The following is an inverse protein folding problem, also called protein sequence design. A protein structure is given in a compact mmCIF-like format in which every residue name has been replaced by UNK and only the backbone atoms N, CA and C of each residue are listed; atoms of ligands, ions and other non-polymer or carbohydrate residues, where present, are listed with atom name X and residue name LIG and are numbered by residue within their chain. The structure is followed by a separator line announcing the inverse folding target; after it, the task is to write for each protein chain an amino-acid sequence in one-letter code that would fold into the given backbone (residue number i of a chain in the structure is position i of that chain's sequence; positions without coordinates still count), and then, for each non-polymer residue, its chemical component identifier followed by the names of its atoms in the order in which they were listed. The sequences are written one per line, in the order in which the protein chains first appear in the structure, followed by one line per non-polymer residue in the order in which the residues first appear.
data_IF_664590879585
#
_entry.id   IF_664590879585
#
_cell.length_a   1.000
_cell.length_b   1.000
_cell.length_c   1.000
_cell.angle_alpha   90.00
_cell.angle_beta   90.00
_cell.angle_gamma   90.00
#
_symmetry.space_group_name_H-M   'P 1'
#
loop_
_entity.id
_entity.type
_entity.pdbx_description
1 polymer ?
#
# COMPACT_ATOMS: atom_id res chain seq x y z
N UNK A 1 -5.99 15.53 3.33
CA UNK A 1 -5.68 14.11 3.44
C UNK A 1 -5.45 14.45 5.18
N UNK A 2 -5.40 13.65 5.98
CA UNK A 2 -4.89 13.54 7.25
C UNK A 2 -3.62 13.26 7.35
N UNK A 3 -2.82 13.93 7.83
CA UNK A 3 -1.10 13.70 8.10
C UNK A 3 -1.43 12.38 9.05
N UNK A 4 -0.52 11.80 7.85
CA UNK A 4 0.00 9.95 8.68
C UNK A 4 1.03 10.49 9.87
N UNK A 5 0.59 10.33 11.23
CA UNK A 5 1.64 10.53 11.90
C UNK A 5 2.92 9.62 11.91
N UNK A 6 2.51 8.60 12.32
CA UNK A 6 3.32 6.74 11.98
C UNK A 6 3.26 6.38 10.96
N UNK A 7 4.03 5.84 10.49
CA UNK A 7 4.21 4.68 9.31
C UNK A 7 6.21 3.78 9.65
N UNK A 8 5.55 2.84 8.70
CA UNK A 8 6.55 1.43 8.86
C UNK A 8 7.74 2.16 7.75
N UNK A 9 7.76 2.57 6.57
CA UNK A 9 8.22 3.12 5.43
C UNK A 9 7.75 4.69 5.50
N UNK A 10 9.61 4.81 5.02
CA UNK A 10 9.43 6.48 4.84
C UNK A 10 10.22 6.54 4.03
N UNK A 11 10.02 7.71 2.55
CA UNK A 11 10.73 8.66 1.69
C UNK A 11 11.15 9.68 1.64
N UNK A 12 12.06 9.93 0.98
CA UNK A 12 12.55 11.46 1.20
C UNK A 12 13.42 11.88 -0.26
N UNK A 13 14.08 13.09 -0.27
CA UNK A 13 14.81 13.39 -1.24
C UNK A 13 16.06 14.36 -0.77
N UNK A 14 17.38 13.56 -0.98
CA UNK A 14 18.16 14.29 -0.56
C UNK A 14 19.07 14.75 -1.65
N UNK A 15 19.82 16.10 -1.75
CA UNK A 15 20.82 16.40 -2.28
C UNK A 15 22.14 16.02 -2.11
N UNK A 16 23.06 15.31 -3.04
CA UNK A 16 24.24 15.01 -2.89
C UNK A 16 25.17 15.90 -2.68
N UNK A 17 25.10 17.49 -2.92
CA UNK A 17 26.00 18.57 -2.63
C UNK A 17 25.41 18.90 -1.14
N UNK A 18 24.88 18.27 -0.10
CA UNK A 18 25.14 18.53 1.32
C UNK A 18 24.82 17.06 2.13
N UNK A 19 25.23 16.09 1.16
CA UNK A 19 25.41 14.93 1.65
C UNK A 19 26.85 14.35 1.89
N UNK A 20 27.21 13.95 3.08
CA UNK A 20 28.53 13.25 3.50
C UNK A 20 29.67 13.21 2.23
N UNK A 21 31.05 13.02 1.53
CA UNK A 21 31.42 12.94 0.48
C UNK A 21 31.74 10.86 0.26
N UNK A 22 31.16 10.80 1.54
CA UNK A 22 31.89 9.30 1.58
C UNK A 22 30.07 8.44 2.21
N UNK A 23 29.04 8.74 1.49
CA UNK A 23 27.69 8.75 1.73
C UNK A 23 27.37 7.47 0.99
N UNK A 24 28.14 7.18 0.35
CA UNK A 24 27.22 5.59 -0.44
C UNK A 24 28.36 4.46 0.29
N UNK A 25 29.38 4.68 0.68
CA UNK A 25 29.77 3.70 1.19
C UNK A 25 29.61 3.72 2.36
N UNK A 26 28.86 4.25 3.34
CA UNK A 26 28.89 4.29 4.92
C UNK A 26 26.76 4.38 4.87
N UNK A 27 26.47 4.26 3.38
CA UNK A 27 24.99 4.47 3.95
C UNK A 27 24.39 3.60 4.58
N UNK A 28 25.01 1.98 4.70
CA UNK A 28 24.53 1.09 5.42
C UNK A 28 24.83 1.32 6.94
N UNK A 29 25.72 1.60 7.32
CA UNK A 29 26.02 1.79 8.72
C UNK A 29 25.76 2.85 9.08
N UNK A 30 25.33 3.74 8.27
CA UNK A 30 24.84 5.17 9.28
C UNK A 30 23.22 5.01 9.57
N UNK A 31 22.49 4.30 8.15
CA UNK A 31 21.39 4.22 8.33
C UNK A 31 20.94 3.09 9.51
N UNK A 32 21.19 2.25 9.21
CA UNK A 32 21.06 0.71 10.55
C UNK A 32 20.05 0.28 9.95
N UNK A 33 18.98 0.94 9.04
CA UNK A 33 17.62 -0.13 8.82
C UNK A 33 17.88 -0.03 6.95
N UNK A 34 16.58 -1.34 6.93
CA UNK A 34 16.76 -1.57 5.59
C UNK A 34 16.46 -0.15 4.49
N UNK A 35 17.24 0.10 3.75
CA UNK A 35 16.75 0.88 2.63
C UNK A 35 17.18 0.59 0.81
N UNK A 36 16.56 1.64 0.42
CA UNK A 36 16.48 1.50 -1.58
C UNK A 36 16.88 3.00 -1.72
N UNK A 37 17.50 3.09 -2.34
CA UNK A 37 17.68 4.46 -3.22
C UNK A 37 18.03 4.37 -5.21
N UNK A 38 17.97 5.72 -5.58
CA UNK A 38 18.17 5.68 -6.82
C UNK A 38 18.67 7.47 -7.34
N UNK A 39 19.77 7.59 -7.34
CA UNK A 39 20.50 8.48 -7.44
C UNK A 39 19.84 9.08 -8.90
N UNK A 40 19.73 10.21 -9.43
CA UNK A 40 18.93 10.79 -10.14
C UNK A 40 19.77 12.00 -10.63
N UNK A 41 20.19 12.41 -11.58
CA UNK A 41 21.08 12.90 -12.69
C UNK A 41 20.54 13.43 -13.85
N UNK A 42 19.38 12.80 -14.50
CA UNK A 42 19.08 12.93 -15.63
C UNK A 42 17.75 13.73 -15.88
N UNK A 43 17.23 14.24 -14.57
CA UNK A 43 15.61 14.60 -14.70
C UNK A 43 16.07 15.50 -15.26
N UNK A 44 14.88 16.19 -15.77
CA UNK A 44 14.42 17.71 -16.61
C UNK A 44 13.27 17.74 -16.27
N UNK A 45 13.33 19.50 -15.97
CA UNK A 45 12.35 20.54 -15.18
C UNK A 45 11.15 20.47 -16.47
N UNK A 46 9.93 21.04 -16.06
CA UNK A 46 9.05 21.42 -16.90
C UNK A 46 9.74 22.34 -18.12
N UNK A 47 10.64 22.93 -18.16
CA UNK A 47 11.04 23.87 -18.74
C UNK A 47 12.05 23.16 -19.59
N UNK A 48 12.62 21.50 -19.71
CA UNK A 48 13.33 21.03 -20.01
C UNK A 48 14.68 21.25 -19.93
N UNK A 49 14.81 22.05 -18.76
CA UNK A 49 16.14 22.22 -18.22
C UNK A 49 16.74 20.98 -17.28
N UNK A 50 18.53 20.83 -17.01
CA UNK A 50 18.82 19.50 -16.39
C UNK A 50 18.12 20.09 -15.03
N UNK A 51 17.31 19.19 -14.03
CA UNK A 51 17.33 19.05 -12.99
C UNK A 51 18.31 18.94 -12.07
N UNK A 52 18.55 19.79 -10.86
CA UNK A 52 19.74 19.70 -9.56
C UNK A 52 20.15 17.86 -9.24
N UNK A 53 20.71 17.72 -9.63
CA UNK A 53 21.12 15.84 -8.82
C UNK A 53 20.02 15.72 -7.15
N UNK A 54 19.63 14.63 -7.52
CA UNK A 54 19.29 14.06 -6.28
C UNK A 54 19.14 12.64 -5.86
N UNK A 55 18.98 12.01 -4.83
CA UNK A 55 18.76 11.16 -4.47
C UNK A 55 17.37 10.94 -4.02
N UNK A 56 16.77 9.97 -4.59
CA UNK A 56 15.42 9.51 -3.87
C UNK A 56 15.93 8.06 -2.99
N UNK A 57 15.17 8.22 -1.42
CA UNK A 57 15.35 7.38 -0.35
C UNK A 57 14.05 6.28 -0.18
N UNK A 58 14.50 5.41 0.24
CA UNK A 58 13.22 4.62 1.33
C UNK A 58 14.15 3.88 2.39
N UNK A 59 13.46 4.60 3.83
CA UNK A 59 13.64 3.51 4.66
C UNK A 59 12.81 3.02 4.91
N UNK A 60 13.03 1.50 5.76
CA UNK A 60 11.98 0.86 6.02
C UNK A 60 12.44 0.05 7.85
N UNK A 61 11.45 0.45 8.23
CA UNK A 61 11.17 0.36 10.12
C UNK A 61 11.30 -0.77 10.24
N UNK A 62 11.22 -1.45 11.34
CA UNK A 62 11.19 -2.95 11.88
C UNK A 62 9.78 -2.56 12.78
N UNK A 63 8.91 -1.24 13.02
CA UNK A 63 7.80 -0.82 13.63
C UNK A 63 7.42 0.64 12.87
N UNK A 64 6.21 0.90 13.12
CA UNK A 64 5.69 2.48 12.92
C UNK A 64 6.61 3.19 13.43
N UNK A 65 7.14 4.55 12.77
CA UNK A 65 7.49 5.55 13.68
C UNK A 65 7.09 7.15 13.19
N UNK A 66 7.88 6.98 13.87
CA UNK A 66 7.55 9.08 13.63
C UNK A 66 8.04 9.61 12.55
N UNK A 67 7.41 10.76 12.23
CA UNK A 67 7.88 11.32 10.83
C UNK A 67 9.25 12.67 11.30
N UNK A 68 9.55 12.93 12.80
CA UNK A 68 10.97 13.31 13.30
C UNK A 68 11.70 12.50 13.33
N UNK A 69 11.42 11.06 13.95
CA UNK A 69 12.14 10.07 14.27
C UNK A 69 12.90 9.92 12.74
N UNK A 70 12.29 9.39 11.88
CA UNK A 70 12.42 8.86 10.31
C UNK A 70 13.08 10.06 9.68
N UNK A 71 13.04 11.80 9.68
CA UNK A 71 13.87 12.40 8.92
C UNK A 71 14.97 12.59 9.88
N UNK A 72 15.23 12.37 11.15
CA UNK A 72 16.79 12.64 11.72
C UNK A 72 17.38 10.96 10.93
N UNK A 73 16.65 10.24 11.52
CA UNK A 73 17.92 8.45 10.37
C UNK A 73 17.88 9.26 9.15
N UNK A 74 17.31 10.05 8.21
CA UNK A 74 17.89 10.11 6.71
C UNK A 74 18.78 11.38 6.67
N UNK A 75 18.46 12.17 7.36
CA UNK A 75 19.39 13.36 7.96
C UNK A 75 21.14 13.04 8.37
N UNK A 76 21.07 11.97 9.10
CA UNK A 76 22.64 11.56 9.86
C UNK A 76 23.31 11.22 8.24
N UNK A 77 22.73 11.49 7.07
CA UNK A 77 23.53 11.13 5.56
C UNK A 77 24.19 12.77 5.24
N UNK A 78 23.56 13.86 6.10
CA UNK A 78 24.34 15.18 5.82
C UNK A 78 25.88 15.53 6.35
N UNK A 79 26.09 16.35 5.16
CA UNK A 79 27.63 16.87 5.98
C UNK A 79 27.75 17.66 7.15
N UNK A 80 28.75 17.54 7.65
CA UNK A 80 29.15 18.61 9.15
C UNK A 80 28.30 20.11 8.60
N UNK A 81 27.35 20.46 9.20
CA UNK A 81 26.80 21.87 8.99
C UNK A 81 26.23 22.01 8.00
N UNK A 82 25.48 20.92 7.11
CA UNK A 82 24.43 21.06 6.23
C UNK A 82 23.44 20.30 6.44
N UNK A 83 22.37 20.29 5.32
CA UNK A 83 21.22 19.57 5.71
C UNK A 83 20.65 19.43 4.22
N UNK A 84 20.70 18.01 3.87
CA UNK A 84 21.09 17.38 2.59
C UNK A 84 19.29 17.16 2.71
N UNK A 85 18.29 16.51 3.46
CA UNK A 85 16.74 16.33 3.28
C UNK A 85 16.51 17.22 3.98
N UNK A 86 15.15 18.21 3.27
CA UNK A 86 14.39 19.31 4.35
C UNK A 86 12.78 18.41 4.64
N UNK A 87 12.22 17.45 4.27
CA UNK A 87 11.44 16.77 4.47
C UNK A 87 11.52 15.16 4.26
N UNK A 88 10.56 14.24 4.90
CA UNK A 88 10.27 12.56 4.53
C UNK A 88 8.67 13.21 4.44
N UNK A 89 8.32 11.76 3.61
CA UNK A 89 6.91 11.32 3.53
C UNK A 89 6.50 9.89 3.64
N UNK A 90 5.58 9.60 4.99
CA UNK A 90 5.16 8.07 4.86
C UNK A 90 4.58 7.34 3.98
N UNK A 91 5.13 6.37 3.65
CA UNK A 91 4.78 5.45 1.91
C UNK A 91 3.45 4.34 2.77
N UNK A 92 2.64 4.61 1.64
CA UNK A 92 1.47 3.94 2.39
C UNK A 92 1.76 2.40 1.50
N UNK A 93 1.80 2.12 -0.19
CA UNK A 93 2.40 1.96 -0.96
C UNK A 93 3.83 1.62 -1.58
N UNK A 94 4.27 0.52 -0.79
CA UNK A 94 5.64 0.23 -0.87
C UNK A 94 6.30 0.05 -2.13
N UNK A 95 5.59 -1.46 -3.21
CA UNK A 95 5.94 -1.06 -4.41
C UNK A 95 6.24 -0.32 -5.40
N UNK A 96 4.78 0.77 -5.42
CA UNK A 96 4.59 2.21 -6.23
C UNK A 96 5.79 2.98 -5.46
N UNK A 97 6.14 3.68 -4.76
CA UNK A 97 7.51 4.06 -4.42
C UNK A 97 8.88 3.47 -4.85
N UNK A 98 9.10 1.69 -4.51
CA UNK A 98 10.00 1.61 -5.35
C UNK A 98 10.07 1.47 -6.72
N UNK A 99 9.04 1.21 -7.07
CA UNK A 99 8.81 1.55 -9.21
C UNK A 99 9.18 2.92 -8.97
N UNK A 100 8.87 3.97 -8.56
CA UNK A 100 9.06 5.26 -8.50
C UNK A 100 10.77 5.33 -8.41
N UNK A 101 11.23 4.67 -7.60
CA UNK A 101 12.78 5.41 -7.64
C UNK A 101 13.63 5.32 -8.74
N UNK A 102 13.09 4.15 -9.80
CA UNK A 102 13.54 4.27 -11.41
C UNK A 102 12.68 4.70 -12.23
N UNK A 103 11.63 5.45 -11.66
CA UNK A 103 10.39 5.96 -12.67
C UNK A 103 9.74 4.77 -13.11
N UNK A 104 9.77 3.82 -13.20
CA UNK A 104 8.87 2.51 -13.64
C UNK A 104 7.41 2.72 -13.07
N UNK A 105 6.96 3.39 -13.02
CA UNK A 105 5.25 3.52 -12.88
C UNK A 105 4.64 4.21 -14.26
N UNK A 106 3.29 3.95 -14.15
CA UNK A 106 2.55 4.84 -15.44
C UNK A 106 2.63 6.06 -14.93
N UNK A 107 2.64 6.62 -14.02
CA UNK A 107 2.57 8.16 -14.00
C UNK A 107 3.62 8.63 -14.74
N UNK A 108 4.72 8.12 -14.52
CA UNK A 108 6.12 8.23 -14.88
C UNK A 108 6.37 8.37 -15.95
N UNK A 109 5.80 7.46 -16.67
CA UNK A 109 5.62 7.03 -18.32
C UNK A 109 5.02 7.94 -18.56
N UNK A 110 3.50 8.20 -18.21
CA UNK A 110 2.70 9.26 -19.06
C UNK A 110 3.36 10.47 -18.99
N UNK A 111 3.74 11.27 -18.17
CA UNK A 111 5.05 12.24 -17.79
C UNK A 111 6.25 12.54 -18.70
N UNK A 112 6.56 11.22 -19.16
CA UNK A 112 7.83 11.43 -20.03
C UNK A 112 8.64 11.44 -19.20
N UNK A 113 9.17 11.25 -18.14
CA UNK A 113 10.06 11.36 -17.30
C UNK A 113 10.69 10.17 -17.50
N UNK A 114 12.41 10.63 -17.79
CA UNK A 114 13.15 10.15 -17.66
C UNK A 114 13.39 8.81 -17.21
N UNK A 115 13.59 7.46 -18.12
CA UNK A 115 13.61 6.01 -17.25
C UNK A 115 15.30 5.53 -16.17
N UNK A 116 15.07 5.05 -15.19
CA UNK A 116 16.52 4.95 -15.01
C UNK A 116 16.85 3.09 -15.14
N UNK A 117 17.97 2.50 -15.18
CA UNK A 117 18.62 1.19 -15.39
C UNK A 117 17.85 0.51 -14.25
N UNK A 118 16.98 -0.30 -14.04
CA UNK A 118 16.86 -1.17 -12.59
C UNK A 118 17.93 -1.68 -12.15
N UNK A 119 19.61 -1.67 -12.65
CA UNK A 119 20.79 -2.01 -11.86
C UNK A 119 20.68 -0.59 -10.83
N UNK A 120 20.09 0.85 -11.13
CA UNK A 120 20.61 2.06 -10.73
C UNK A 120 20.04 1.98 -9.43
N UNK A 121 18.87 1.14 -9.00
CA UNK A 121 18.31 0.98 -8.03
C UNK A 121 19.13 0.24 -7.02
N UNK A 122 19.55 0.69 -5.93
CA UNK A 122 20.59 0.07 -4.88
C UNK A 122 19.31 -0.20 -3.88
N UNK A 123 19.81 -1.50 -3.13
CA UNK A 123 19.01 -2.29 -2.19
C UNK A 123 20.70 -2.11 -0.94
N UNK A 124 19.80 -1.50 0.62
CA UNK A 124 20.90 -2.59 1.55
C UNK A 124 20.15 -2.67 2.88
N UNK A 125 20.95 -3.42 3.78
CA UNK A 125 20.53 -3.67 4.87
C UNK A 125 19.35 -4.86 4.90
N UNK A 126 19.45 -5.72 4.16
CA UNK A 126 18.81 -6.67 3.66
C UNK A 126 17.11 -5.84 3.30
N UNK A 127 17.20 -4.94 2.52
CA UNK A 127 15.66 -4.42 2.15
C UNK A 127 15.55 -5.75 1.19
N UNK A 128 14.37 -6.52 1.18
CA UNK A 128 13.09 -7.06 0.63
C UNK A 128 11.96 -6.55 0.05
N UNK A 129 11.98 -6.30 -0.99
CA UNK A 129 10.56 -5.57 -1.06
C UNK A 129 9.51 -6.63 -1.29
N UNK A 130 10.05 -7.95 -1.80
CA UNK A 130 9.17 -9.02 -1.66
C UNK A 130 8.14 -9.42 -0.27
N UNK A 131 8.62 -9.17 0.51
CA UNK A 131 8.57 -9.58 1.84
C UNK A 131 7.95 -8.30 2.70
N UNK A 132 8.07 -6.92 2.17
CA UNK A 132 7.15 -5.85 2.34
C UNK A 132 6.31 -5.42 1.59
N UNK A 133 6.07 -6.45 0.49
CA UNK A 133 4.33 -6.22 -0.54
C UNK A 133 3.76 -7.53 0.48
N UNK A 134 4.04 -8.34 1.16
CA UNK A 134 3.02 -8.98 2.04
C UNK A 134 2.33 -8.29 2.93
N UNK A 135 1.03 -8.60 3.46
CA UNK A 135 -0.01 -8.01 3.65
C UNK A 135 0.45 -7.75 5.40
N UNK A 136 0.47 -6.20 5.78
CA UNK A 136 0.67 -6.63 7.51
C UNK A 136 -0.93 -6.73 7.77
N UNK A 137 -0.26 -6.63 9.37
CA UNK A 137 -1.38 -7.27 10.54
C UNK A 137 -2.80 -6.64 10.31
N UNK A 138 -2.50 -5.34 10.01
CA UNK A 138 -3.32 -3.82 9.77
C UNK A 138 -4.55 -4.04 8.87
N UNK A 139 -3.36 -4.29 7.78
CA UNK A 139 -4.29 -4.88 6.29
C UNK A 139 -5.32 -5.75 6.12
N UNK A 140 -4.64 -7.02 7.06
CA UNK A 140 -5.31 -8.38 6.98
C UNK A 140 -6.64 -8.12 7.77
N UNK A 141 -6.80 -7.08 8.84
CA UNK A 141 -7.68 -7.25 9.70
C UNK A 141 -8.49 -5.93 9.52
N UNK A 142 -8.32 -5.13 8.39
CA UNK A 142 -9.07 -4.19 7.38
C UNK A 142 -9.88 -4.99 6.89
N UNK A 143 -9.15 -5.81 5.44
CA UNK A 143 -9.86 -6.98 4.72
C UNK A 143 -10.69 -8.28 5.52
N UNK A 144 -10.23 -8.89 6.93
CA UNK A 144 -11.25 -9.56 7.63
C UNK A 144 -12.72 -8.84 7.92
N UNK A 145 -12.37 -7.26 8.46
CA UNK A 145 -13.77 -6.75 9.09
C UNK A 145 -14.78 -6.36 7.65
N UNK A 146 -13.95 -6.01 6.66
CA UNK A 146 -14.93 -5.65 5.72
C UNK A 146 -15.44 -7.23 5.07
N UNK A 147 -14.77 -8.44 4.67
CA UNK A 147 -15.21 -9.14 4.47
C UNK A 147 -16.26 -9.90 5.33
N UNK A 148 -16.12 -9.86 6.93
CA UNK A 148 -17.09 -10.19 7.90
C UNK A 148 -18.21 -9.31 7.83
N UNK A 149 -18.17 -8.18 7.32
CA UNK A 149 -19.29 -7.46 6.88
C UNK A 149 -20.12 -7.79 5.87
N UNK A 150 -19.41 -7.85 4.67
CA UNK A 150 -20.39 -8.11 3.43
C UNK A 150 -21.05 -9.29 3.79
N UNK A 151 -20.35 -10.82 4.43
CA UNK A 151 -21.41 -11.74 5.08
C UNK A 151 -22.37 -11.30 5.92
N UNK A 152 -22.69 -10.33 6.66
CA UNK A 152 -23.85 -9.83 7.43
C UNK A 152 -24.78 -8.70 6.67
N UNK A 153 -24.13 -8.23 5.72
CA UNK A 153 -25.06 -7.65 4.97
C UNK A 153 -25.87 -8.52 3.39
N UNK A 154 -24.85 -9.45 3.16
CA UNK A 154 -25.69 -10.15 2.03
C UNK A 154 -26.29 -11.71 2.65
N UNK A 155 -26.13 -11.96 4.00
CA UNK A 155 -26.72 -12.45 4.77
C UNK A 155 -26.12 -13.96 4.17
N UNK A 156 -25.11 -14.13 3.77
CA UNK A 156 -24.53 -15.35 3.55
C UNK A 156 -25.04 -16.43 4.71
N UNK A 157 -25.32 -17.69 4.58
CA UNK A 157 -25.58 -19.08 5.15
C UNK A 157 -24.64 -19.69 4.76
N UNK A 158 -24.34 -19.97 3.71
CA UNK A 158 -22.76 -20.84 3.36
C UNK A 158 -21.64 -20.45 2.80
N UNK A 159 -20.50 -21.00 3.04
CA UNK A 159 -19.05 -20.52 3.59
C UNK A 159 -18.77 -20.17 1.52
N UNK A 160 -19.51 -21.73 1.09
CA UNK A 160 -19.13 -21.82 -0.45
C UNK A 160 -19.55 -20.32 -1.43
N UNK A 161 -21.07 -20.11 -0.54
CA UNK A 161 -21.59 -19.15 -1.54
C UNK A 161 -21.15 -17.59 -1.34
N UNK A 162 -20.61 -17.56 0.07
CA UNK A 162 -19.47 -16.19 0.60
C UNK A 162 -18.03 -16.15 -0.45
N UNK A 163 -17.29 -17.40 -0.71
CA UNK A 163 -16.16 -17.61 -1.14
C UNK A 163 -16.41 -17.17 -2.90
N UNK A 164 -17.31 -17.64 -3.44
CA UNK A 164 -17.46 -17.60 -4.73
C UNK A 164 -18.24 -15.74 -5.02
N UNK A 165 -18.55 -15.26 -4.09
CA UNK A 165 -18.57 -13.96 -4.01
C UNK A 165 -17.45 -13.02 -3.56
N UNK A 166 -16.75 -13.24 -2.56
CA UNK A 166 -15.28 -12.74 -2.48
C UNK A 166 -14.64 -12.81 -3.55
N UNK A 167 -14.22 -14.28 -4.78
CA UNK A 167 -14.16 -13.89 -5.60
C UNK A 167 -14.15 -13.22 -7.03
N UNK A 168 -15.52 -13.47 -6.99
CA UNK A 168 -16.22 -12.67 -8.26
C UNK A 168 -16.29 -11.17 -7.82
N UNK A 169 -16.36 -10.34 -6.81
CA UNK A 169 -15.99 -9.39 -6.14
C UNK A 169 -14.65 -8.43 -6.04
N UNK A 170 -13.97 -8.63 -5.27
CA UNK A 170 -12.71 -8.39 -4.91
C UNK A 170 -11.50 -8.19 -6.38
N UNK A 171 -10.93 -8.41 -7.14
CA UNK A 171 -10.23 -7.72 -7.67
C UNK A 171 -8.52 -7.94 -7.16
N UNK A 172 -8.70 -7.53 -6.04
CA UNK A 172 -7.02 -8.21 -5.02
C UNK A 172 -6.76 -9.19 -4.26
N UNK A 173 -5.90 -9.87 -5.27
CA UNK A 173 -5.73 -11.42 -4.51
C UNK A 173 -5.39 -11.25 -2.83
N UNK A 174 -5.40 -10.24 -2.50
CA UNK A 174 -5.06 -10.71 -1.30
C UNK A 174 -6.38 -10.35 -0.38
N UNK A 175 -7.32 -10.73 -0.48
CA UNK A 175 -8.77 -10.93 0.05
C UNK A 175 -8.87 -12.53 -0.23
N UNK A 176 -8.38 -13.19 -1.23
CA UNK A 176 -7.88 -14.59 -1.29
C UNK A 176 -7.19 -15.45 0.07
N UNK A 177 -6.22 -14.67 -0.22
CA UNK A 177 -5.02 -15.05 1.00
C UNK A 177 -5.67 -14.64 2.32
N UNK A 178 -6.43 -13.15 2.96
CA UNK A 178 -6.75 -13.22 4.01
C UNK A 178 -8.08 -14.30 4.11
N UNK A 179 -8.86 -14.73 3.29
CA UNK A 179 -10.12 -15.67 3.38
C UNK A 179 -9.25 -17.12 4.21
N UNK A 180 -7.93 -17.67 2.83
CA UNK A 180 -7.66 -18.47 3.48
C UNK A 180 -7.15 -18.66 4.79
N UNK A 181 -5.81 -17.43 5.51
CA UNK A 181 -6.05 -17.29 6.52
C UNK A 181 -7.01 -17.54 7.58
N UNK A 182 -7.95 -16.61 7.67
CA UNK A 182 -9.24 -16.96 8.62
C UNK A 182 -10.38 -17.72 8.39
N UNK A 183 -10.31 -18.87 7.32
CA UNK A 183 -11.02 -19.53 6.58
C UNK A 183 -12.18 -20.18 7.97
N UNK A 184 -11.67 -20.55 8.81
CA UNK A 184 -12.53 -21.13 9.84
C UNK A 184 -13.40 -19.88 10.99
N UNK A 185 -12.92 -18.79 10.40
CA UNK A 185 -13.65 -17.43 11.16
C UNK A 185 -14.67 -17.35 9.97
N UNK A 186 -14.65 -17.02 9.18
CA UNK A 186 -15.67 -17.22 8.20
C UNK A 186 -16.45 -17.77 7.88
N UNK A 187 -16.14 -19.37 7.95
CA UNK A 187 -16.94 -20.53 8.01
C UNK A 187 -18.10 -20.54 9.61
N UNK A 188 -17.51 -19.92 10.60
CA UNK A 188 -18.33 -19.84 12.21
C UNK A 188 -19.38 -19.11 11.52
N UNK A 189 -18.85 -17.37 10.82
CA UNK A 189 -19.78 -16.44 10.70
C UNK A 189 -21.18 -16.85 9.86
N UNK A 190 -20.52 -17.76 8.53
CA UNK A 190 -21.93 -17.58 7.86
C UNK A 190 -22.65 -18.99 8.48
N UNK A 191 -22.24 -19.81 9.46
CA UNK A 191 -23.00 -20.92 9.84
C UNK A 191 -23.77 -20.22 10.94
N UNK A 192 -23.49 -19.02 11.65
CA UNK A 192 -23.85 -18.31 12.45
C UNK A 192 -25.05 -17.42 11.99
N UNK A 193 -25.03 -17.02 10.81
CA UNK A 193 -26.30 -16.55 10.11
C UNK A 193 -27.32 -17.83 9.85
N UNK A 194 -26.66 -18.59 9.41
CA UNK A 194 -27.54 -19.74 9.43
C UNK A 194 -28.44 -20.08 10.67
N UNK A 195 -28.27 -20.34 11.97
CA UNK A 195 -28.35 -20.39 13.18
C UNK A 195 -29.44 -19.50 13.20
N UNK A 196 -29.26 -18.00 13.22
CA UNK A 196 -30.01 -16.79 13.36
C UNK A 196 -31.20 -17.26 12.41
N UNK A 197 -30.90 -17.13 11.42
CA UNK A 197 -31.93 -17.39 10.01
C UNK A 197 -33.10 -18.47 10.79
N UNK A 198 -32.43 -19.97 10.65
CA UNK A 198 -33.22 -20.98 11.55
C UNK A 198 -34.19 -20.52 12.67
N UNK A 199 -33.28 -19.63 13.62
CA UNK A 199 -34.17 -19.69 15.11
C UNK A 199 -35.73 -18.18 14.71
N UNK A 200 -34.85 -17.12 14.22
CA UNK A 200 -35.75 -16.55 13.82
C UNK A 200 -36.90 -16.52 12.94
N UNK A 201 -36.90 -17.53 11.94
CA UNK A 201 -37.75 -17.59 10.25
C UNK A 201 -38.15 -18.86 10.33
N UNK A 202 -38.31 -19.77 10.89
CA UNK A 202 -39.41 -21.07 11.07
C UNK A 202 -40.47 -21.02 9.83
N UNK A 203 -40.25 -20.56 9.09
CA UNK A 203 -41.08 -20.33 7.17
C UNK A 203 -40.52 -20.46 6.15
N UNK A 204 -39.22 -19.38 6.02
CA UNK A 204 -38.39 -19.34 4.94
C UNK A 204 -36.71 -20.18 4.56
N UNK A 205 -37.43 -20.27 3.47
CA UNK A 205 -36.15 -21.33 2.82
C UNK A 205 -34.76 -20.31 2.95
N UNK A 206 -33.63 -21.03 3.21
CA UNK A 206 -32.63 -20.18 2.66
C UNK A 206 -32.08 -20.10 1.36
N UNK A 207 -32.76 -21.85 0.86
CA UNK A 207 -32.64 -21.12 -1.10
C UNK A 207 -33.48 -20.25 -1.93
N UNK A 208 -34.40 -20.09 -1.39
CA UNK A 208 -35.24 -18.59 -1.87
C UNK A 208 -34.19 -17.44 -1.94
N UNK A 209 -33.47 -16.97 -0.72
CA UNK A 209 -33.13 -15.73 -0.85
C UNK A 209 -31.51 -16.07 -1.83
N UNK A 210 -31.03 -16.85 -1.68
CA UNK A 210 -29.87 -16.87 -2.69
C UNK A 210 -29.98 -17.29 -4.24
N UNK A 211 -31.21 -17.38 -4.41
CA UNK A 211 -31.35 -17.71 -6.13
C UNK A 211 -31.98 -16.26 -6.58
N UNK A 212 -32.27 -15.44 -5.53
CA UNK A 212 -32.37 -13.99 -6.29
C UNK A 212 -30.94 -13.17 -6.77
N UNK A 213 -29.72 -13.47 -6.15
CA UNK A 213 -28.98 -12.76 -6.30
C UNK A 213 -28.26 -13.80 -7.47
N UNK A 214 -28.58 -14.70 -7.84
CA UNK A 214 -27.78 -15.26 -9.64
C UNK A 214 -28.50 -15.21 -10.28
N UNK A 215 -29.93 -14.89 -10.83
CA UNK A 215 -30.72 -14.79 -11.82
C UNK A 215 -31.11 -12.94 -11.87
N UNK A 216 -30.88 -12.39 -11.47
CA UNK A 216 -30.57 -10.64 -11.64
C UNK A 216 -28.86 -10.26 -11.56
N UNK A 217 -28.72 -10.69 -13.52
CA UNK A 217 -27.82 -9.88 -13.77
C UNK A 217 -28.32 -7.98 -14.04
N UNK A 218 -28.65 -7.80 -12.79
CA UNK A 218 -28.74 -6.36 -12.38
C UNK A 218 -27.60 -5.88 -12.01
N UNK A 219 -26.78 -5.27 -12.77
CA UNK A 219 -25.30 -4.87 -11.47
C UNK A 219 -25.74 -4.18 -10.57
N UNK A 220 -25.87 -4.52 -9.56
CA UNK A 220 -25.93 -3.78 -8.11
C UNK A 220 -25.37 -2.65 -8.44
N UNK A 221 -25.81 -1.16 -8.21
CA UNK A 221 -25.42 0.16 -8.26
C UNK A 221 -24.44 0.19 -6.99
N UNK A 222 -23.16 -0.21 -6.99
CA UNK A 222 -22.52 -0.80 -5.98
C UNK A 222 -21.45 0.59 -6.46
N UNK A 223 -22.07 1.78 -7.04
CA UNK A 223 -21.11 2.85 -7.21
C UNK A 223 -21.40 3.86 -6.27
N UNK A 224 -22.30 3.68 -5.69
CA UNK A 224 -22.29 4.53 -4.18
C UNK A 224 -21.41 4.95 -3.01
N UNK A 225 -20.62 3.52 -3.08
CA UNK A 225 -19.96 3.78 -1.80
C UNK A 225 -18.19 3.59 -2.30
N UNK A 226 -17.77 3.57 -3.25
CA UNK A 226 -16.81 3.68 -4.01
C UNK A 226 -16.11 5.26 -4.46
N UNK A 227 -17.31 6.39 -3.76
CA UNK A 227 -16.96 7.49 -4.26
C UNK A 227 -16.21 8.19 -3.05
N UNK A 228 -15.69 7.84 -1.90
CA UNK A 228 -14.91 8.61 -1.24
C UNK A 228 -13.68 8.85 -1.38
N UNK A 229 -12.84 8.36 -2.10
CA UNK A 229 -11.55 8.16 -2.64
C UNK A 229 -11.18 8.52 -4.12
N UNK A 230 -11.76 9.74 -4.44
CA UNK A 230 -11.22 10.48 -5.57
C UNK A 230 -10.41 11.69 -5.53
N UNK A 231 -9.12 11.74 -5.36
CA UNK A 231 -8.03 12.95 -5.15
C UNK A 231 -8.66 13.96 -5.99
N UNK A 232 -9.18 15.43 -5.23
CA UNK A 232 -9.42 16.18 -5.90
C UNK A 232 -8.57 16.69 -7.03
N UNK A 233 -8.89 16.76 -8.49
CA UNK A 233 -7.49 17.91 -9.35
C UNK A 233 -7.19 19.22 -8.56
N UNK A 234 -6.44 19.35 -8.58
CA UNK A 234 -5.99 21.53 -7.86
C UNK A 234 -5.98 21.53 -9.83
N UNK A 235 -7.00 22.25 -9.78
CA UNK A 235 -6.81 23.20 -10.79
C UNK A 235 -6.03 24.78 -10.72
N UNK A 236 -5.33 25.13 -11.06
CA UNK A 236 -4.56 26.12 -11.10
C UNK A 236 -3.25 26.57 -11.44
#
# INVERSE_FOLDING_TARGET
MAKIDKARFWTGVLYPENMREDWKEVIGDTLQYPYAYCQHSQDKDSKSEHRKDHVHLIVAFPNTTTYKHALNVMDLLSAEGKKAINKCEAVVGIRNVYDYLIHDTEDCRKKGKEQYDPSERITGNNFDIGAYEQLGTAEKNEMFLEMGQAIREHGFTNYMDFYEFVVDTYEDMNYIEVMRCYSGHFERMTRGNYQRWEQGQRGLRPSQAQHHASTTKTTPDCLSLIHIYEPTRLLS
#
